data_IF_357383042815
#
_entry.id   IF_357383042815
#
_cell.length_a   1.000
_cell.length_b   1.000
_cell.length_c   1.000
_cell.angle_alpha   90.00
_cell.angle_beta   90.00
_cell.angle_gamma   90.00
#
_symmetry.space_group_name_H-M   'P 1'
#
loop_
_entity.id
_entity.type
_entity.pdbx_description
1 polymer ?
#
# COMPACT_ATOMS: atom_id res chain seq x y z
N UNK A 1 -7.85 23.45 -3.58
CA UNK A 1 -8.11 23.65 -2.54
C UNK A 1 -7.52 23.53 -1.24
N UNK A 2 -7.33 24.80 -0.58
CA UNK A 2 -6.23 24.58 0.15
C UNK A 2 -6.84 25.90 1.59
N UNK A 3 -6.43 26.12 2.29
CA UNK A 3 -6.67 26.42 3.56
C UNK A 3 -7.88 26.64 4.20
N UNK A 4 -8.31 25.40 4.29
CA UNK A 4 -9.67 25.27 5.17
C UNK A 4 -9.38 24.93 6.51
N UNK A 5 -10.12 25.66 7.42
CA UNK A 5 -9.98 25.06 8.58
C UNK A 5 -10.26 23.52 8.87
N UNK A 6 -11.34 22.67 7.95
CA UNK A 6 -11.59 21.51 7.71
C UNK A 6 -11.13 21.15 6.64
N UNK A 7 -11.41 19.60 6.49
CA UNK A 7 -11.12 19.17 5.24
C UNK A 7 -11.37 19.88 4.33
N UNK A 8 -10.69 19.71 2.94
CA UNK A 8 -10.42 20.93 1.87
C UNK A 8 -12.20 19.86 0.78
N UNK A 9 -11.93 19.04 0.51
CA UNK A 9 -13.55 18.01 0.36
C UNK A 9 -13.74 17.72 1.27
N UNK A 10 -15.17 17.46 1.64
CA UNK A 10 -16.09 16.71 2.26
C UNK A 10 -17.04 16.59 1.66
N UNK A 11 -17.34 14.98 1.31
CA UNK A 11 -18.21 14.06 0.78
C UNK A 11 -19.22 13.12 2.22
N UNK A 12 -20.64 13.72 1.46
CA UNK A 12 -21.71 13.24 2.52
C UNK A 12 -22.45 12.69 1.80
N UNK A 13 -22.53 12.55 0.22
CA UNK A 13 -23.48 12.00 -0.81
C UNK A 13 -22.74 10.76 -1.38
N UNK A 14 -23.69 9.75 -2.25
CA UNK A 14 -23.65 8.80 -2.88
C UNK A 14 -22.85 9.42 -4.33
N UNK A 15 -22.06 8.76 -5.21
CA UNK A 15 -21.81 8.76 -6.33
C UNK A 15 -21.25 9.75 -6.69
N UNK A 16 -20.09 10.15 -6.24
CA UNK A 16 -19.00 11.21 -6.27
C UNK A 16 -17.93 11.30 -6.55
N UNK A 17 -17.30 12.22 -8.00
CA UNK A 17 -15.87 12.00 -8.42
C UNK A 17 -15.34 13.23 -8.15
N UNK A 18 -14.25 13.03 -7.93
CA UNK A 18 -13.10 14.06 -6.96
C UNK A 18 -12.00 13.62 -8.38
N UNK A 19 -11.32 14.43 -9.27
CA UNK A 19 -10.30 13.89 -10.24
C UNK A 19 -10.27 15.29 -10.53
N UNK A 20 -8.66 15.27 -10.53
CA UNK A 20 -7.76 16.50 -11.52
C UNK A 20 -7.67 17.86 -10.33
N UNK A 21 -7.63 17.39 -8.94
CA UNK A 21 -7.77 18.30 -8.10
C UNK A 21 -6.11 18.55 -7.31
N UNK A 22 -5.37 19.93 -7.04
CA UNK A 22 -4.39 19.73 -6.24
C UNK A 22 -5.32 20.50 -4.68
N UNK A 23 -5.17 19.64 -3.41
CA UNK A 23 -5.53 19.95 -2.78
C UNK A 23 -4.59 20.08 -1.30
N UNK A 24 -4.54 20.97 -0.39
CA UNK A 24 -3.73 20.87 0.64
C UNK A 24 -1.96 21.97 -0.44
N UNK A 25 -2.05 21.92 -1.01
CA UNK A 25 -0.56 23.15 -1.72
C UNK A 25 -1.46 24.15 -2.55
N UNK A 26 -0.29 24.97 -2.80
CA UNK A 26 -1.01 26.18 -3.60
C UNK A 26 -0.90 26.03 -5.29
N UNK A 27 -0.64 26.55 -6.04
CA UNK A 27 -1.23 26.72 -7.25
C UNK A 27 -0.59 25.90 -8.10
N UNK A 28 0.59 26.07 -7.76
CA UNK A 28 1.91 25.38 -8.38
C UNK A 28 2.24 23.27 -7.49
N UNK A 29 1.36 23.05 -6.66
CA UNK A 29 1.21 22.18 -5.49
C UNK A 29 2.87 21.91 -5.24
N UNK A 30 3.98 23.16 -5.14
CA UNK A 30 4.63 23.48 -4.66
C UNK A 30 5.36 23.49 -2.49
N UNK A 31 4.03 24.07 -2.56
CA UNK A 31 4.25 24.98 -1.15
C UNK A 31 2.61 24.58 -0.30
N UNK A 32 2.74 24.46 0.89
CA UNK A 32 2.04 23.53 1.61
C UNK A 32 1.09 24.86 2.02
N UNK A 33 -0.50 25.11 1.80
CA UNK A 33 -1.90 26.03 1.72
C UNK A 33 -2.74 24.31 2.92
N UNK A 34 -2.30 24.28 3.94
CA UNK A 34 -3.19 23.04 4.27
C UNK A 34 -4.42 23.57 5.01
N UNK A 35 -5.22 22.20 4.27
CA UNK A 35 -6.62 22.20 5.07
C UNK A 35 -5.86 20.95 5.69
N UNK A 36 -7.15 20.92 6.92
CA UNK A 36 -7.24 19.94 7.87
C UNK A 36 -7.15 18.14 7.45
N UNK A 37 -7.83 18.42 6.83
CA UNK A 37 -7.30 16.97 5.97
C UNK A 37 -7.92 17.36 4.34
N UNK A 38 -6.71 16.63 3.79
CA UNK A 38 -7.81 16.54 1.77
C UNK A 38 -8.75 16.82 1.57
N UNK A 39 -9.08 15.11 1.88
CA UNK A 39 -10.75 14.91 1.05
C UNK A 39 -10.91 13.60 2.80
N UNK A 40 -12.49 14.22 2.86
CA UNK A 40 -12.66 13.70 4.09
C UNK A 40 -13.72 12.83 3.19
N UNK A 41 -14.23 11.72 3.72
CA UNK A 41 -15.31 11.09 3.12
C UNK A 41 -16.10 10.64 4.14
N UNK A 42 -17.11 10.64 4.22
CA UNK A 42 -18.30 10.29 5.67
C UNK A 42 -18.47 10.85 6.79
N UNK A 43 -19.45 10.38 7.92
CA UNK A 43 -19.18 10.62 9.15
C UNK A 43 -19.94 9.49 9.67
N UNK A 44 -20.08 9.60 11.82
CA UNK A 44 -20.91 7.99 11.51
C UNK A 44 -22.33 8.54 11.42
N UNK A 45 -23.20 9.39 10.93
CA UNK A 45 -24.50 9.59 10.67
C UNK A 45 -24.39 9.56 9.33
N UNK A 46 -23.52 9.97 8.30
CA UNK A 46 -23.63 9.55 6.83
C UNK A 46 -22.49 8.74 6.36
N UNK A 47 -23.11 7.98 5.54
CA UNK A 47 -21.69 6.96 4.95
C UNK A 47 -22.21 7.01 2.93
N UNK A 48 -21.67 7.61 2.79
CA UNK A 48 -21.60 7.97 1.44
C UNK A 48 -20.63 6.59 0.44
N UNK A 49 -22.03 6.17 -0.66
CA UNK A 49 -21.27 5.30 -1.47
C UNK A 49 -20.53 5.75 -2.78
N UNK A 50 -19.75 5.20 -3.78
CA UNK A 50 -19.62 4.86 -4.90
C UNK A 50 -18.92 6.13 -4.99
N UNK A 51 -17.74 6.70 -3.93
CA UNK A 51 -16.46 7.79 -4.17
C UNK A 51 -15.59 7.30 -5.26
N UNK A 52 -15.64 7.80 -6.14
CA UNK A 52 -14.27 8.08 -6.68
C UNK A 52 -13.42 9.00 -6.73
N UNK A 53 -12.23 8.53 -6.41
CA UNK A 53 -10.97 9.58 -6.26
C UNK A 53 -9.90 9.27 -7.01
N UNK A 54 -9.48 10.11 -7.98
CA UNK A 54 -9.01 9.88 -9.50
C UNK A 54 -9.59 9.38 -10.24
N UNK A 55 -9.41 9.44 -11.89
CA UNK A 55 -9.79 8.76 -12.72
C UNK A 55 -8.99 8.61 -13.71
N UNK A 56 -7.55 7.44 -13.57
CA UNK A 56 -6.33 7.31 -14.50
C UNK A 56 -5.31 8.41 -14.70
N UNK A 57 -4.01 8.43 -15.78
CA UNK A 57 -2.91 9.20 -15.27
C UNK A 57 -3.51 10.69 -16.07
N UNK A 58 -4.40 10.85 -16.87
CA UNK A 58 -4.36 12.81 -16.68
C UNK A 58 -5.58 13.04 -16.18
N UNK A 59 -6.32 12.78 -15.00
CA UNK A 59 -6.84 13.51 -13.94
C UNK A 59 -6.41 12.91 -12.60
N UNK A 60 -5.34 12.76 -12.43
CA UNK A 60 -5.12 12.45 -10.92
C UNK A 60 -5.09 13.28 -9.79
N UNK A 61 -5.19 13.58 -8.96
CA UNK A 61 -5.48 14.60 -7.98
C UNK A 61 -3.49 14.57 -7.07
N UNK A 62 -3.84 15.54 -6.59
CA UNK A 62 -2.62 16.09 -5.81
C UNK A 62 -3.00 16.19 -4.49
N UNK A 63 -2.63 15.63 -3.29
CA UNK A 63 -3.27 15.57 -2.33
C UNK A 63 -2.01 15.68 -0.90
N UNK A 64 -1.52 16.48 -0.39
CA UNK A 64 -0.30 16.96 0.17
C UNK A 64 -0.20 17.87 0.75
N UNK A 65 0.38 18.38 1.67
CA UNK A 65 0.99 19.78 2.91
C UNK A 65 -0.64 19.88 3.43
N UNK A 66 -1.28 18.82 3.71
CA UNK A 66 -2.86 19.02 5.07
C UNK A 66 -1.50 18.60 6.16
N UNK A 67 -2.60 18.93 7.40
CA UNK A 67 -2.11 18.93 8.73
C UNK A 67 -2.59 17.68 9.21
N UNK A 68 -3.09 16.87 8.39
CA UNK A 68 -3.57 15.55 8.66
C UNK A 68 -3.32 14.86 8.08
N UNK A 69 -4.57 13.84 7.70
CA UNK A 69 -5.16 12.68 6.39
C UNK A 69 -4.78 13.17 4.87
N UNK A 70 -4.13 12.84 3.71
CA UNK A 70 -4.09 13.38 2.72
C UNK A 70 -6.00 12.57 2.34
N UNK A 71 -6.19 11.57 2.51
CA UNK A 71 -7.55 10.79 2.30
C UNK A 71 -8.22 10.26 3.78
N UNK A 72 -9.23 10.83 4.08
CA UNK A 72 -9.80 10.27 5.72
C UNK A 72 -11.46 9.54 5.03
N UNK A 73 -11.57 8.05 5.24
CA UNK A 73 -13.06 7.57 4.77
C UNK A 73 -13.44 7.24 6.10
N UNK A 74 -14.26 7.61 6.60
CA UNK A 74 -14.66 7.32 7.95
C UNK A 74 -16.66 7.01 7.56
N UNK A 75 -16.53 5.62 8.11
CA UNK A 75 -17.69 5.64 7.95
C UNK A 75 -18.33 5.77 6.06
N UNK A 76 -17.71 5.35 4.67
CA UNK A 76 -18.18 5.15 3.61
C UNK A 76 -17.69 3.89 3.09
N UNK A 77 -18.77 3.64 2.05
CA UNK A 77 -18.21 2.23 1.39
C UNK A 77 -18.18 2.51 -0.23
N UNK A 78 -17.70 1.27 -0.40
CA UNK A 78 -17.23 1.33 -1.83
C UNK A 78 -16.34 2.36 -2.76
N UNK A 79 -15.20 2.94 -2.17
CA UNK A 79 -14.73 4.02 -2.21
C UNK A 79 -13.92 3.71 -3.16
N UNK A 80 -13.49 4.24 -4.16
CA UNK A 80 -12.27 3.41 -5.50
C UNK A 80 -11.35 5.03 -5.47
N UNK A 81 -9.83 4.85 -5.19
CA UNK A 81 -9.26 5.60 -5.26
C UNK A 81 -8.03 4.89 -5.86
N UNK A 82 -7.85 5.77 -6.90
CA UNK A 82 -6.88 5.37 -8.13
C UNK A 82 -6.36 6.55 -8.65
N UNK A 83 -5.16 6.67 -8.68
CA UNK A 83 -3.93 7.14 -9.32
C UNK A 83 -4.17 8.35 -8.96
N UNK A 84 -3.84 8.56 -7.37
CA UNK A 84 -3.64 9.79 -6.80
C UNK A 84 -1.89 10.18 -6.39
N UNK A 85 -1.45 11.32 -6.40
CA UNK A 85 -0.37 11.67 -5.98
C UNK A 85 -0.68 11.81 -4.84
N UNK A 86 0.14 11.52 -3.59
CA UNK A 86 -0.20 11.95 -1.66
C UNK A 86 0.81 12.18 -0.82
N UNK A 87 0.96 12.88 -0.43
CA UNK A 87 1.73 13.78 0.34
C UNK A 87 3.44 13.87 -0.38
N UNK A 88 3.52 14.37 -1.55
CA UNK A 88 4.41 14.76 -3.19
C UNK A 88 3.36 15.43 -3.82
N UNK A 89 4.64 16.63 -4.14
CA UNK A 89 4.17 17.55 -5.06
C UNK A 89 4.11 17.03 -6.49
N UNK A 90 3.50 17.86 -7.64
CA UNK A 90 2.89 17.24 -8.72
C UNK A 90 4.15 16.93 -9.81
N UNK A 91 4.95 17.93 -9.57
CA UNK A 91 6.51 17.87 -10.55
C UNK A 91 6.86 19.62 -10.30
N UNK A 92 8.34 19.21 -10.37
CA UNK A 92 8.89 17.78 -10.01
C UNK A 92 8.78 16.98 -8.61
N UNK A 93 8.83 15.54 -8.44
CA UNK A 93 8.43 15.12 -7.15
C UNK A 93 9.69 15.03 -6.16
N UNK A 94 8.62 16.27 -4.87
CA UNK A 94 9.65 16.20 -3.76
C UNK A 94 8.33 15.74 -2.72
N UNK A 95 9.04 15.82 -1.42
CA UNK A 95 8.64 15.68 -0.22
C UNK A 95 7.47 16.86 0.07
N UNK A 96 6.04 16.79 0.17
CA UNK A 96 5.16 17.87 0.77
C UNK A 96 4.17 17.02 1.37
N UNK A 97 4.65 16.70 2.71
CA UNK A 97 3.89 15.53 3.59
C UNK A 97 2.74 16.12 4.39
N UNK A 98 1.85 14.98 4.21
CA UNK A 98 0.50 15.33 4.97
C UNK A 98 1.09 15.06 6.32
N UNK A 99 1.00 15.77 7.35
CA UNK A 99 1.35 15.80 8.78
C UNK A 99 0.79 13.96 9.48
N UNK A 100 -0.32 13.46 9.28
CA UNK A 100 -0.75 12.17 10.06
C UNK A 100 -0.23 11.29 8.74
N UNK A 101 -1.07 10.42 7.82
CA UNK A 101 -0.84 9.13 6.95
C UNK A 101 -1.15 9.88 5.32
N UNK A 102 -0.88 8.85 4.39
CA UNK A 102 -1.41 8.95 3.59
C UNK A 102 -3.21 9.20 3.21
N UNK A 103 -3.74 7.67 3.61
CA UNK A 103 -4.72 7.48 3.63
C UNK A 103 -5.76 6.88 4.90
N UNK A 104 -6.26 7.35 5.61
CA UNK A 104 -6.63 6.65 6.84
C UNK A 104 -8.40 5.96 5.99
N UNK A 105 -8.39 4.49 6.39
CA UNK A 105 -9.64 3.92 6.50
C UNK A 105 -10.17 3.17 7.38
N UNK A 106 -11.69 3.81 7.97
CA UNK A 106 -11.91 3.64 9.47
C UNK A 106 -13.19 3.43 9.24
N UNK A 107 -13.66 2.56 9.61
CA UNK A 107 -15.58 1.93 9.78
C UNK A 107 -15.99 1.96 8.05
N UNK A 108 -15.59 1.56 6.88
CA UNK A 108 -15.14 1.80 5.80
C UNK A 108 -15.34 0.28 5.10
N UNK A 109 -16.25 -0.41 4.47
CA UNK A 109 -16.10 -1.06 3.30
C UNK A 109 -16.42 -1.20 1.89
N UNK A 110 -15.70 -2.31 1.21
CA UNK A 110 -15.41 -2.37 0.07
C UNK A 110 -14.46 -1.22 -0.74
N UNK A 111 -13.47 -0.62 -0.29
CA UNK A 111 -12.44 0.20 -0.20
C UNK A 111 -11.67 -0.46 -1.41
N UNK A 112 -11.43 0.36 -2.48
CA UNK A 112 -9.93 -0.15 -3.44
C UNK A 112 -8.63 0.93 -3.35
N UNK A 113 -7.92 0.76 -3.14
CA UNK A 113 -6.72 1.57 -3.59
C UNK A 113 -5.95 0.79 -4.12
N UNK A 114 -6.07 1.24 -5.58
CA UNK A 114 -5.52 0.37 -6.80
C UNK A 114 -5.20 0.87 -8.00
N UNK A 115 -4.75 0.77 -8.69
CA UNK A 115 -4.54 1.16 -9.98
C UNK A 115 -5.97 1.14 -11.20
N UNK A 116 -6.25 1.89 -12.19
CA UNK A 116 -7.52 1.64 -12.84
C UNK A 116 -7.10 0.21 -13.89
N UNK A 117 -5.67 -0.16 -14.20
CA UNK A 117 -5.69 -1.63 -14.45
C UNK A 117 -4.09 -2.00 -13.48
N UNK A 118 -4.66 -3.34 -13.29
CA UNK A 118 -2.95 -3.72 -13.13
C UNK A 118 -2.01 -4.21 -14.13
N UNK A 119 -1.21 -3.48 -14.39
CA UNK A 119 -0.21 -3.82 -15.33
C UNK A 119 1.22 -3.18 -14.67
N UNK A 120 2.39 -4.29 -14.82
CA UNK A 120 3.37 -4.21 -15.05
C UNK A 120 4.20 -2.95 -15.11
N UNK A 121 4.88 -1.92 -14.29
CA UNK A 121 5.09 -0.35 -14.64
C UNK A 121 3.92 0.24 -14.23
N UNK A 122 2.77 0.18 -14.44
CA UNK A 122 1.20 0.55 -13.99
C UNK A 122 1.14 0.87 -12.48
N UNK A 123 2.05 1.91 -12.12
CA UNK A 123 1.94 2.49 -10.95
C UNK A 123 0.22 2.83 -10.46
N UNK A 124 -0.49 2.33 -9.39
CA UNK A 124 -1.74 3.12 -8.67
C UNK A 124 -1.19 4.04 -8.23
N UNK A 125 -1.75 4.13 -6.62
CA UNK A 125 -1.65 5.81 -5.89
C UNK A 125 0.15 5.68 -5.82
N UNK A 126 0.35 7.06 -5.91
CA UNK A 126 1.58 7.37 -5.12
C UNK A 126 1.72 7.83 -4.01
N UNK A 127 2.19 7.34 -2.36
CA UNK A 127 1.95 7.84 -1.05
C UNK A 127 3.19 6.96 -0.78
N UNK A 128 3.49 8.66 -0.76
CA UNK A 128 4.99 9.29 0.27
C UNK A 128 5.20 9.96 1.47
N UNK A 129 6.52 9.90 2.14
CA UNK A 129 6.57 11.19 2.73
C UNK A 129 5.57 11.63 3.83
N UNK A 130 4.51 11.07 3.85
CA UNK A 130 3.91 11.19 4.81
C UNK A 130 4.29 11.06 6.65
N UNK A 131 3.85 11.84 7.19
CA UNK A 131 4.69 11.91 8.72
C UNK A 131 3.57 10.67 9.82
N UNK A 132 2.85 9.65 8.67
CA UNK A 132 2.45 8.48 9.75
C UNK A 132 2.54 7.54 8.70
N UNK A 133 1.49 6.55 8.83
CA UNK A 133 1.47 5.25 7.57
C UNK A 133 1.56 5.62 6.08
N UNK A 134 1.27 5.59 5.53
CA UNK A 134 1.06 5.39 3.70
C UNK A 134 -0.65 5.36 3.87
N UNK A 135 -0.97 3.88 4.40
CA UNK A 135 -2.03 3.58 4.40
C UNK A 135 -2.69 2.70 5.61
N UNK A 136 -3.44 3.42 6.21
CA UNK A 136 -4.17 3.06 7.50
C UNK A 136 -5.17 2.50 7.36
N UNK A 137 -5.30 0.74 8.12
CA UNK A 137 -6.96 0.73 7.78
C UNK A 137 -7.27 0.45 9.08
N UNK A 138 -7.83 0.85 10.23
CA UNK A 138 -8.74 0.46 11.38
C UNK A 138 -9.75 0.35 11.31
N UNK A 139 -10.55 -0.26 12.69
CA UNK A 139 -11.59 -1.28 13.02
C UNK A 139 -11.96 -2.55 12.21
N UNK A 140 -12.41 -2.98 13.05
CA UNK A 140 -12.13 -4.02 12.97
C UNK A 140 -13.63 -5.02 11.72
N UNK A 141 -14.32 -4.35 11.23
CA UNK A 141 -15.29 -4.61 10.48
C UNK A 141 -14.75 -3.92 9.07
N UNK A 142 -14.20 -3.24 9.16
CA UNK A 142 -12.88 -2.29 7.65
C UNK A 142 -12.43 -3.26 6.99
N UNK A 143 -12.81 -3.30 5.72
CA UNK A 143 -12.33 -4.08 4.44
C UNK A 143 -11.66 -2.71 3.14
N UNK A 144 -10.69 -3.17 2.48
CA UNK A 144 -9.80 -2.78 1.57
C UNK A 144 -8.80 -3.68 0.80
N UNK A 145 -8.83 -3.63 -0.18
CA UNK A 145 -8.16 -4.08 -1.28
C UNK A 145 -7.16 -3.13 -1.51
N UNK A 146 -5.93 -3.60 -1.68
CA UNK A 146 -4.49 -2.65 -1.82
C UNK A 146 -4.10 -3.15 -2.70
N UNK A 147 -3.62 -2.75 -3.61
CA UNK A 147 -2.36 -3.54 -4.43
C UNK A 147 -2.25 -2.55 -5.47
N UNK A 148 -1.37 -2.58 -6.47
CA UNK A 148 -0.54 -1.72 -7.28
C UNK A 148 -0.08 -0.54 -7.08
N UNK A 149 0.29 -0.03 -5.41
CA UNK A 149 0.32 1.20 -5.56
C UNK A 149 1.95 1.44 -5.01
N UNK A 150 2.40 2.54 -5.21
CA UNK A 150 3.79 2.81 -5.01
C UNK A 150 3.64 3.35 -3.53
N UNK A 151 3.77 3.07 -2.25
CA UNK A 151 3.81 3.52 -1.04
C UNK A 151 5.35 3.48 -0.26
N UNK A 152 5.88 5.01 -0.42
CA UNK A 152 7.50 4.72 0.52
C UNK A 152 7.88 6.12 1.53
N UNK A 153 8.58 6.35 1.44
CA UNK A 153 8.92 7.17 2.53
C UNK A 153 8.26 8.03 3.86
N UNK A 154 7.15 6.89 3.76
CA UNK A 154 6.37 7.26 4.78
C UNK A 154 6.97 6.83 6.13
N UNK A 155 6.76 7.91 7.47
CA UNK A 155 7.37 7.97 8.96
C UNK A 155 6.97 6.87 9.68
N UNK A 156 5.50 5.82 9.28
CA UNK A 156 5.07 4.95 9.66
C UNK A 156 5.09 3.70 8.74
N UNK A 157 4.03 2.70 8.96
CA UNK A 157 4.12 1.99 7.66
C UNK A 157 4.24 2.10 6.23
N UNK A 158 3.86 1.29 5.25
CA UNK A 158 3.63 1.68 4.26
C UNK A 158 2.20 1.19 4.39
N UNK A 159 1.77 0.01 5.03
CA UNK A 159 0.55 -0.79 5.00
C UNK A 159 0.20 -0.67 6.26
N UNK A 160 -0.67 -0.58 7.01
CA UNK A 160 -0.85 -0.86 8.42
C UNK A 160 -2.42 -1.19 8.41
N UNK A 161 -2.62 -2.30 9.13
CA UNK A 161 -3.76 -2.90 9.63
C UNK A 161 -4.23 -2.74 11.21
N UNK A 162 -3.88 -2.05 11.29
CA UNK A 162 -3.96 -1.32 13.29
C UNK A 162 -5.65 -1.99 13.67
N UNK A 163 -5.09 -2.85 15.12
CA UNK A 163 -6.13 -2.96 16.01
C UNK A 163 -5.57 -1.86 16.78
N UNK A 164 -6.67 -1.16 17.31
CA UNK A 164 -6.34 -0.11 18.55
C UNK A 164 -5.51 -0.63 19.90
N UNK A 165 -4.43 0.10 19.52
CA UNK A 165 -3.61 -0.02 20.34
C UNK A 165 -2.20 -0.90 19.90
N UNK A 166 -2.05 -1.14 18.65
CA UNK A 166 -0.90 -2.02 18.81
C UNK A 166 -0.32 -1.27 17.51
N UNK A 167 1.61 -0.97 17.60
CA UNK A 167 1.59 -0.49 16.45
C UNK A 167 2.46 -1.38 15.76
N UNK A 168 3.01 -1.80 14.58
CA UNK A 168 3.92 -2.14 13.58
C UNK A 168 3.40 -3.82 13.54
N UNK A 169 4.32 -4.40 12.60
CA UNK A 169 3.51 -5.45 12.02
C UNK A 169 2.66 -6.55 12.56
N UNK A 170 1.72 -7.04 11.79
CA UNK A 170 0.46 -7.89 12.54
C UNK A 170 1.24 -9.36 12.69
N UNK A 171 1.04 -9.97 13.84
CA UNK A 171 1.37 -11.27 13.85
C UNK A 171 1.37 -12.46 12.70
N UNK A 172 1.79 -13.12 12.28
CA UNK A 172 1.40 -14.26 11.72
C UNK A 172 0.94 -15.52 12.64
N UNK A 173 -0.28 -15.59 12.45
CA UNK A 173 -1.12 -16.41 13.08
C UNK A 173 -1.47 -17.82 12.46
N UNK A 174 -2.22 -18.63 13.19
CA UNK A 174 -2.40 -19.46 12.41
C UNK A 174 -3.69 -19.96 11.73
N UNK A 175 -3.46 -20.51 10.48
CA UNK A 175 -4.78 -20.10 9.60
C UNK A 175 -5.73 -18.80 9.23
N UNK A 176 -4.67 -18.08 10.26
CA UNK A 176 -5.52 -16.70 9.66
C UNK A 176 -6.64 -16.28 10.22
N UNK A 177 -6.63 -16.93 11.55
CA UNK A 177 -7.85 -16.89 12.76
C UNK A 177 -8.56 -15.89 13.23
N UNK A 178 -7.71 -14.52 13.09
CA UNK A 178 -8.24 -13.57 13.86
C UNK A 178 -9.11 -12.72 13.14
N UNK A 179 -9.88 -11.53 13.90
CA UNK A 179 -10.51 -10.91 13.47
C UNK A 179 -10.16 -9.23 13.86
N UNK A 180 -10.04 -8.25 12.27
CA UNK A 180 -9.36 -7.12 12.37
C UNK A 180 -9.67 -6.39 11.37
N UNK A 181 -9.03 -5.13 11.16
CA UNK A 181 -9.51 -4.70 9.60
C UNK A 181 -8.48 -5.34 8.69
N UNK A 182 -9.46 -5.59 7.56
CA UNK A 182 -8.88 -6.88 6.55
C UNK A 182 -8.81 -8.35 7.21
N UNK A 183 -9.68 -8.22 8.00
CA UNK A 183 -9.55 -9.82 8.70
C UNK A 183 -7.92 -9.88 8.93
N UNK A 184 -6.83 -8.89 9.59
CA UNK A 184 -5.81 -9.03 9.37
C UNK A 184 -4.90 -10.01 8.68
N UNK A 185 -5.06 -10.08 7.46
CA UNK A 185 -4.98 -11.34 6.24
C UNK A 185 -3.34 -11.23 6.48
N UNK A 186 -2.86 -12.54 7.03
CA UNK A 186 -1.48 -12.72 6.90
C UNK A 186 -1.04 -12.18 5.85
N UNK A 187 0.69 -11.69 6.18
CA UNK A 187 1.16 -11.17 5.09
C UNK A 187 2.34 -12.31 4.44
N UNK A 188 2.74 -12.49 2.95
CA UNK A 188 3.35 -13.77 2.90
C UNK A 188 5.20 -13.67 3.32
N UNK A 189 5.62 -14.70 3.43
CA UNK A 189 7.05 -14.57 3.41
C UNK A 189 8.05 -15.36 2.47
N UNK A 190 8.62 -14.13 2.00
CA UNK A 190 9.71 -14.26 1.33
C UNK A 190 11.34 -15.23 1.75
N UNK A 191 11.65 -16.22 1.25
CA UNK A 191 12.46 -16.94 1.81
C UNK A 191 13.52 -16.54 1.29
N UNK A 192 13.97 -16.90 -0.31
CA UNK A 192 15.11 -16.56 -1.16
C UNK A 192 14.30 -15.93 -2.31
N UNK A 193 15.81 -15.48 -3.01
CA UNK A 193 16.11 -15.43 -3.92
C UNK A 193 17.18 -15.79 -4.72
N UNK A 194 16.56 -16.90 -6.29
CA UNK A 194 17.71 -16.94 -7.14
C UNK A 194 18.27 -15.51 -8.04
N UNK A 195 19.84 -15.30 -7.80
CA UNK A 195 20.74 -14.82 -8.35
C UNK A 195 21.65 -15.29 -9.20
N UNK A 196 21.94 -14.95 -10.49
CA UNK A 196 22.78 -15.86 -11.21
C UNK A 196 22.05 -15.90 -12.85
N UNK A 197 21.18 -15.94 -13.04
CA UNK A 197 20.35 -15.87 -14.67
C UNK A 197 20.11 -14.33 -15.02
N UNK A 198 19.80 -14.07 -16.02
CA UNK A 198 19.18 -13.30 -16.76
C UNK A 198 17.57 -12.75 -16.20
N UNK A 199 17.48 -13.16 -15.18
CA UNK A 199 16.36 -13.13 -14.82
C UNK A 199 16.67 -13.03 -12.72
N UNK A 200 15.72 -12.81 -12.04
CA UNK A 200 15.29 -13.15 -10.62
C UNK A 200 14.10 -13.97 -10.09
N UNK A 201 14.19 -14.55 -9.96
CA UNK A 201 13.54 -15.82 -8.86
C UNK A 201 13.31 -15.58 -7.90
N UNK A 202 11.91 -15.34 -7.02
CA UNK A 202 11.45 -15.16 -6.08
C UNK A 202 10.78 -16.31 -5.09
N UNK A 203 11.27 -17.43 -4.36
CA UNK A 203 10.68 -18.10 -3.72
C UNK A 203 10.02 -17.57 -2.36
N UNK A 204 8.85 -18.69 -1.73
CA UNK A 204 8.62 -18.13 0.04
C UNK A 204 7.48 -18.80 0.16
N UNK A 205 6.47 -18.35 1.16
CA UNK A 205 5.36 -19.25 1.17
C UNK A 205 4.24 -18.31 2.26
N UNK A 206 3.26 -19.13 2.20
CA UNK A 206 1.88 -17.83 2.57
C UNK A 206 1.48 -19.10 3.64
N UNK A 207 1.06 -18.99 4.96
CA UNK A 207 0.34 -20.04 5.97
C UNK A 207 -1.27 -18.69 6.18
N UNK A 208 -2.44 -18.92 5.61
CA UNK A 208 -3.67 -18.64 5.95
C UNK A 208 -4.73 -19.17 5.71
N UNK A 209 -5.71 -18.72 5.57
CA UNK A 209 -7.21 -19.14 5.32
C UNK A 209 -7.26 -20.69 4.68
N UNK A 210 -7.13 -22.10 5.12
CA UNK A 210 -7.21 -23.24 4.34
C UNK A 210 -7.82 -23.39 2.64
N UNK A 211 -7.17 -24.07 2.18
CA UNK A 211 -7.71 -24.37 0.71
C UNK A 211 -8.44 -22.88 -0.06
N UNK A 212 -7.70 -22.06 -0.19
CA UNK A 212 -8.06 -21.06 -0.39
C UNK A 212 -7.31 -19.91 -1.07
N UNK A 213 -7.75 -19.63 -2.66
CA UNK A 213 -6.78 -18.39 -3.38
C UNK A 213 -6.64 -17.29 -3.09
N UNK A 214 -5.42 -17.21 -3.09
CA UNK A 214 -4.55 -15.57 -2.99
C UNK A 214 -4.10 -14.99 -3.95
N UNK A 215 -3.75 -13.33 -4.57
CA UNK A 215 -3.38 -13.00 -4.79
C UNK A 215 -1.80 -12.22 -4.12
N UNK A 216 -0.81 -12.73 -5.02
CA UNK A 216 0.39 -12.38 -4.03
C UNK A 216 1.09 -10.98 -4.94
N UNK A 217 0.74 -9.77 -4.38
CA UNK A 217 1.70 -8.52 -5.03
C UNK A 217 2.94 -8.31 -4.95
N UNK A 218 3.94 -8.31 -5.66
CA UNK A 218 5.44 -8.20 -5.57
C UNK A 218 5.90 -6.38 -5.91
N UNK A 219 6.83 -6.32 -5.04
CA UNK A 219 7.05 -4.75 -5.51
C UNK A 219 8.78 -5.02 -5.19
N UNK A 220 9.55 -3.86 -5.83
CA UNK A 220 10.99 -3.48 -5.59
C UNK A 220 10.46 -2.19 -4.71
N UNK A 221 11.89 -2.39 -4.04
CA UNK A 221 12.30 -1.48 -3.23
C UNK A 221 13.44 -1.09 -2.48
N UNK A 222 13.89 0.54 -2.55
CA UNK A 222 15.18 1.12 -2.98
C UNK A 222 16.06 1.18 -0.78
N UNK A 223 14.45 0.63 -0.07
CA UNK A 223 15.11 1.08 1.05
C UNK A 223 14.14 -0.24 1.84
N UNK A 224 14.65 -0.48 3.03
CA UNK A 224 14.21 -1.16 4.27
C UNK A 224 14.64 -0.58 5.35
N UNK A 225 13.52 -0.52 6.65
CA UNK A 225 13.61 -0.58 7.83
C UNK A 225 14.47 -1.40 8.50
N UNK A 226 15.12 -0.61 9.78
CA UNK A 226 15.60 -2.02 10.84
C UNK A 226 14.97 -2.78 10.85
N UNK A 227 14.03 -2.53 11.39
CA UNK A 227 12.71 -3.89 11.85
C UNK A 227 12.23 -4.11 10.33
N UNK A 228 12.54 -4.35 8.93
CA UNK A 228 12.37 -5.42 7.98
C UNK A 228 11.33 -4.73 6.97
N UNK A 229 10.81 -3.59 7.74
CA UNK A 229 9.77 -3.54 6.46
C UNK A 229 10.28 -2.50 5.29
N UNK A 230 10.06 -3.19 3.90
CA UNK A 230 10.08 -2.61 2.92
C UNK A 230 9.46 -1.09 2.53
N UNK A 231 9.64 -0.48 1.86
CA UNK A 231 9.05 0.53 0.98
C UNK A 231 8.60 -0.09 -0.28
N UNK A 232 7.37 0.37 -0.84
CA UNK A 232 7.48 0.15 -2.22
C UNK A 232 7.36 1.23 -3.75
N UNK A 233 8.64 0.71 -4.13
CA UNK A 233 9.26 1.92 -4.92
C UNK A 233 8.71 1.41 -6.37
N UNK A 234 8.61 0.38 -6.45
CA UNK A 234 8.37 -0.18 -7.60
C UNK A 234 7.32 -1.40 -7.82
N UNK A 235 6.01 -1.26 -8.79
CA UNK A 235 5.38 -2.50 -8.35
C UNK A 235 5.90 -3.64 -9.90
N UNK A 236 6.16 -4.98 -9.59
CA UNK A 236 6.86 -6.23 -10.38
C UNK A 236 5.65 -7.12 -10.76
N UNK A 237 4.75 -6.77 -10.31
CA UNK A 237 3.29 -7.92 -10.99
C UNK A 237 3.15 -9.00 -9.44
N UNK A 238 2.18 -9.49 -9.69
CA UNK A 238 1.83 -10.83 -9.18
C UNK A 238 1.74 -12.34 -9.26
N UNK A 239 1.85 -12.95 -8.07
CA UNK A 239 1.29 -14.85 -8.82
C UNK A 239 -0.04 -15.11 -7.97
N UNK A 240 -0.74 -16.06 -8.17
CA UNK A 240 -2.04 -16.46 -7.54
C UNK A 240 -0.89 -17.93 -7.10
N UNK A 241 -1.57 -18.04 -5.93
CA UNK A 241 -1.48 -19.08 -5.17
C UNK A 241 -2.61 -19.72 -4.44
N UNK A 242 -2.66 -20.98 -3.96
CA UNK A 242 -3.81 -21.75 -3.07
C UNK A 242 -2.69 -22.53 -2.27
N UNK A 243 -3.55 -22.00 -0.90
CA UNK A 243 -2.99 -23.36 0.08
C UNK A 243 -4.02 -24.23 0.44
N UNK A 244 -3.17 -25.09 1.34
CA UNK A 244 -3.72 -26.45 1.27
C UNK A 244 -4.47 -26.19 2.62
N UNK A 245 -5.17 -28.26 2.55
CA UNK A 245 -5.99 -28.32 3.51
C UNK A 245 -5.36 -27.98 5.31
N UNK A 246 -4.04 -27.20 5.03
CA UNK A 246 -3.51 -27.28 6.64
C UNK A 246 -3.01 -25.61 6.25
N UNK A 247 -3.18 -24.78 5.74
CA UNK A 247 -3.26 -23.33 5.43
C UNK A 247 -1.86 -22.95 4.52
N UNK A 248 -0.79 -24.27 4.41
CA UNK A 248 0.15 -23.77 3.41
C UNK A 248 -0.14 -23.70 2.43
N UNK A 249 0.96 -22.67 1.39
CA UNK A 249 1.35 -22.94 0.00
C UNK A 249 2.60 -22.23 -0.20
N UNK A 250 3.28 -22.88 -0.83
CA UNK A 250 4.65 -22.14 -1.80
C UNK A 250 4.27 -21.79 -2.79
N UNK A 251 5.21 -21.00 -3.09
CA UNK A 251 4.97 -20.03 -4.32
C UNK A 251 6.32 -19.98 -5.21
N UNK A 252 6.44 -19.16 -6.38
CA UNK A 252 7.23 -18.77 -6.77
C UNK A 252 7.24 -18.06 -7.93
N UNK A 253 7.95 -16.60 -7.47
CA UNK A 253 7.63 -15.70 -8.47
C UNK A 253 8.83 -15.56 -9.81
N UNK A 254 8.51 -15.14 -11.26
CA UNK A 254 9.43 -15.05 -12.14
C UNK A 254 9.54 -13.62 -12.51
N UNK A 255 10.30 -13.00 -12.39
CA UNK A 255 10.67 -11.63 -12.83
C UNK A 255 11.49 -11.76 -13.92
N UNK A 256 10.79 -11.42 -15.30
CA UNK A 256 11.44 -11.07 -16.79
C UNK A 256 12.70 -10.70 -16.66
N UNK A 257 13.03 -9.80 -15.94
CA UNK A 257 14.71 -8.92 -15.46
C UNK A 257 15.39 -9.46 -14.31
N UNK A 258 17.14 -9.47 -14.90
CA UNK A 258 17.29 -9.14 -13.09
C UNK A 258 17.22 -8.12 -12.40
N UNK A 259 17.22 -8.17 -11.30
CA UNK A 259 17.30 -7.02 -10.20
C UNK A 259 18.58 -7.36 -9.60
N UNK A 260 19.12 -6.16 -9.83
CA UNK A 260 20.57 -6.36 -8.72
C UNK A 260 21.02 -5.58 -7.63
N UNK A 261 19.95 -4.45 -7.46
CA UNK A 261 19.65 -3.85 -6.56
C UNK A 261 18.69 -3.64 -5.18
N UNK A 262 18.67 -2.76 -4.09
CA UNK A 262 17.48 -2.48 -3.14
C UNK A 262 17.40 -3.84 -2.53
N UNK A 263 15.50 -3.82 -2.44
CA UNK A 263 15.29 -5.16 -1.84
C UNK A 263 14.01 -5.59 -2.47
N UNK A 264 13.02 -6.45 -2.16
CA UNK A 264 11.71 -7.30 -2.58
C UNK A 264 10.74 -7.74 -1.74
N UNK A 265 9.58 -7.34 -2.00
CA UNK A 265 8.86 -7.24 -0.37
C UNK A 265 7.35 -7.41 -1.53
N UNK A 266 5.92 -8.54 -0.61
CA UNK A 266 5.00 -8.60 -1.52
C UNK A 266 3.56 -8.80 -0.33
N UNK A 267 2.45 -8.51 -0.85
CA UNK A 267 1.29 -8.31 0.14
C UNK A 267 0.84 -9.82 -0.44
N UNK A 268 -0.39 -10.14 0.59
CA UNK A 268 -1.24 -11.11 0.33
C UNK A 268 -2.83 -10.46 0.07
N UNK A 269 -3.30 -10.95 -0.57
CA UNK A 269 -4.64 -10.76 -0.99
C UNK A 269 -5.73 -11.69 -0.82
N UNK A 270 -6.54 -12.46 -0.15
CA UNK A 270 -8.02 -13.00 -0.11
C UNK A 270 -8.24 -12.93 -1.99
N UNK A 271 -8.85 -13.90 -2.36
CA UNK A 271 -9.56 -13.85 -3.44
C UNK A 271 -11.22 -13.30 -2.71
N UNK A 272 -12.02 -13.19 -4.03
CA UNK A 272 -13.18 -12.66 -3.51
C UNK A 272 -13.95 -11.97 -4.13
N UNK A 273 -14.89 -11.26 -4.10
CA UNK A 273 -15.48 -9.45 -4.62
C UNK A 273 -14.85 -8.56 -4.13
N UNK A 274 -14.47 -8.91 -2.73
CA UNK A 274 -14.03 -7.71 -2.03
C UNK A 274 -12.57 -8.33 -1.36
N UNK A 275 -11.54 -8.57 -2.19
CA UNK A 275 -10.02 -8.99 -1.58
C UNK A 275 -9.76 -8.14 0.15
N UNK A 276 -9.72 -8.93 1.00
CA UNK A 276 -8.62 -8.23 2.03
C UNK A 276 -6.82 -8.39 1.92
N UNK A 277 -6.47 -6.99 1.99
CA UNK A 277 -4.53 -7.34 1.73
C UNK A 277 -4.22 -7.07 3.31
N UNK A 278 -3.27 -8.04 3.18
CA UNK A 278 -2.43 -7.99 4.25
C UNK A 278 -1.21 -6.54 4.32
N UNK A 279 -0.34 -6.92 5.15
CA UNK A 279 0.22 -5.70 5.15
C UNK A 279 1.60 -6.00 4.38
N UNK A 280 3.12 -5.45 4.33
CA UNK A 280 3.71 -5.65 3.75
C UNK A 280 4.78 -7.22 4.17
N UNK A 281 5.37 -7.96 3.28
CA UNK A 281 6.10 -8.83 3.90
C UNK A 281 7.37 -8.17 4.38
N UNK A 282 8.53 -8.71 5.06
CA UNK A 282 9.31 -8.69 5.36
C UNK A 282 10.37 -8.45 4.32
N UNK A 283 11.43 -7.61 4.19
CA UNK A 283 12.05 -7.13 2.94
C UNK A 283 13.13 -7.98 2.39
N UNK A 284 13.19 -8.64 1.58
CA UNK A 284 14.84 -9.63 1.45
C UNK A 284 15.17 -8.31 0.05
N UNK A 285 16.42 -8.62 0.53
CA UNK A 285 17.74 -7.81 -0.17
C UNK A 285 17.55 -8.52 -1.45
N UNK A 286 18.27 -7.21 -2.65
CA UNK A 286 18.29 -8.13 -3.98
C UNK A 286 19.97 -8.60 -4.21
N UNK A 287 20.45 -7.55 -4.18
CA UNK A 287 21.72 -7.83 -4.05
C UNK A 287 22.44 -9.12 -3.71
N UNK A 288 23.71 -9.47 -3.66
CA UNK A 288 24.24 -10.23 -3.69
C UNK A 288 25.24 -10.01 -2.35
N UNK A 289 24.99 -11.00 -1.32
CA UNK A 289 25.93 -10.89 -0.23
C UNK A 289 27.32 -11.80 -0.59
N UNK A 290 28.16 -10.95 -1.49
CA UNK A 290 29.52 -11.45 -1.64
C UNK A 290 30.53 -11.86 -0.37
N UNK A 291 29.66 -13.21 -0.16
CA UNK A 291 30.21 -14.59 0.53
C UNK A 291 31.91 -15.06 -0.05
N UNK A 292 32.30 -14.29 -1.23
CA UNK A 292 33.11 -14.81 -1.54
C UNK A 292 34.40 -13.63 -1.98
N UNK A 293 34.37 -13.00 -1.04
CA UNK A 293 35.84 -12.02 -1.02
C UNK A 293 36.94 -12.94 -0.89
N UNK A 294 37.09 -13.74 -1.55
CA UNK A 294 38.83 -14.54 -1.64
C UNK A 294 39.62 -14.39 -0.64
N UNK A 295 39.74 -15.77 0.20
CA UNK A 295 40.85 -16.13 1.29
C UNK A 295 41.49 -17.30 0.66
N UNK A 296 41.45 -17.58 -0.32
CA UNK A 296 42.72 -18.52 -1.09
C UNK A 296 42.80 -18.86 -2.21
N UNK A 297 43.45 -17.84 -2.50
CA UNK A 297 44.66 -17.34 -3.74
C UNK A 297 45.77 -17.47 -2.93
N UNK A 298 46.23 -18.32 -2.73
CA UNK A 298 48.41 -18.65 -3.03
C UNK A 298 48.93 -19.64 -3.13
N UNK A 299 49.47 -19.70 -4.63
CA UNK A 299 50.18 -20.70 -5.00
C UNK A 299 51.75 -20.40 -4.34
#
# INVERSE_FOLDING_TARGET
>A
ISGNSNGGIYVSADNVEISGNIIGADKSGGAARPNSTGIALGNMAARPQNTLIGAGNTTRNVISGNSRWGIEIRSADHARIHVNTIGRTAFPIFPLANELGGILVSDGTDILIAPTVAVAGGAGNSIGSNGGPGVLVNGAGTTASIYGNLIWDNAGLPIDLAIFGENGLDPIDNLDADDGPNGLQNRPVITDRDNGGATTVVHGSLHSTPSSQFYLDFYGATTCSPDGHANATEYLGYVTTITDASGNASWTYNHSSLLTDGYVTATASTSGSVPLTSEFALCLPLAETAVFADGFESP
#
